data_IF_536198553769
#
_entry.id   IF_536198553769
#
_cell.length_a   1.000
_cell.length_b   1.000
_cell.length_c   1.000
_cell.angle_alpha   90.00
_cell.angle_beta   90.00
_cell.angle_gamma   90.00
#
_symmetry.space_group_name_H-M   'P 1'
#
loop_
_entity.id
_entity.type
_entity.pdbx_description
1 polymer ?
#
# COMPACT_ATOMS: atom_id res chain seq x y z
N UNK A 1 -36.92 -6.47 -6.64
CA UNK A 1 -35.91 -7.08 -6.07
C UNK A 1 -35.00 -6.19 -6.24
N UNK A 2 -34.04 -5.15 -5.78
CA UNK A 2 -33.46 -4.39 -5.87
C UNK A 2 -31.85 -5.42 -5.52
N UNK A 3 -31.21 -5.50 -6.45
CA UNK A 3 -29.65 -5.94 -6.87
C UNK A 3 -28.87 -4.84 -6.27
N UNK A 4 -28.72 -4.84 -5.43
CA UNK A 4 -27.11 -3.55 -4.91
C UNK A 4 -26.16 -4.09 -5.93
N UNK A 5 -25.45 -3.12 -7.04
CA UNK A 5 -24.22 -3.30 -7.62
C UNK A 5 -23.87 -2.40 -6.29
N UNK A 6 -22.25 -3.37 -5.88
CA UNK A 6 -21.58 -2.47 -4.99
C UNK A 6 -20.80 -1.66 -6.09
N UNK A 7 -21.05 -0.45 -6.27
CA UNK A 7 -20.20 0.79 -6.61
C UNK A 7 -19.38 1.23 -5.70
N UNK A 8 -18.07 -0.17 -5.48
CA UNK A 8 -17.25 0.30 -4.65
C UNK A 8 -16.07 0.78 -4.98
N UNK A 9 -16.00 1.53 -6.45
CA UNK A 9 -14.78 2.30 -7.27
C UNK A 9 -14.73 3.81 -6.83
N UNK A 10 -15.69 4.49 -5.94
CA UNK A 10 -15.55 6.23 -5.91
C UNK A 10 -16.16 6.48 -4.56
N UNK A 11 -15.96 5.50 -3.49
CA UNK A 11 -15.98 6.25 -2.09
C UNK A 11 -14.78 7.03 -1.75
N UNK A 12 -14.91 8.65 -1.57
CA UNK A 12 -13.99 9.83 -1.09
C UNK A 12 -13.28 8.64 -0.16
N UNK A 13 -11.85 8.32 0.13
CA UNK A 13 -11.69 7.38 0.78
C UNK A 13 -11.87 8.18 2.26
N UNK A 14 -12.45 7.21 3.09
CA UNK A 14 -13.25 7.53 3.91
C UNK A 14 -12.59 7.87 4.77
N UNK A 15 -12.36 9.11 6.03
CA UNK A 15 -11.46 8.99 6.90
C UNK A 15 -12.15 8.17 8.03
N UNK A 16 -13.15 7.64 8.25
CA UNK A 16 -13.38 6.53 8.28
C UNK A 16 -12.59 5.06 8.62
N UNK A 17 -12.40 4.84 7.36
CA UNK A 17 -11.91 3.75 6.92
C UNK A 17 -10.12 4.02 6.97
N UNK A 18 -9.20 5.13 7.17
CA UNK A 18 -8.55 5.09 7.92
C UNK A 18 -8.10 5.15 9.71
N UNK A 19 -9.26 5.65 10.07
CA UNK A 19 -9.01 5.25 11.70
C UNK A 19 -9.62 4.02 12.05
N UNK A 20 -10.55 3.45 11.11
CA UNK A 20 -10.47 2.11 11.78
C UNK A 20 -9.31 1.25 10.79
N UNK A 21 -8.26 1.16 10.13
CA UNK A 21 -6.93 0.84 9.68
C UNK A 21 -5.95 1.29 11.08
N UNK A 22 -5.92 2.37 11.42
CA UNK A 22 -5.24 2.48 12.57
C UNK A 22 -5.31 1.75 13.67
N UNK A 23 -7.10 1.55 14.11
CA UNK A 23 -7.50 0.85 14.89
C UNK A 23 -7.01 -0.50 14.88
N UNK A 24 -7.03 -1.46 13.56
CA UNK A 24 -6.30 -2.54 13.36
C UNK A 24 -4.65 -2.69 13.33
N UNK A 25 -4.07 -1.66 13.27
CA UNK A 25 -2.53 -1.86 13.20
C UNK A 25 -2.13 -2.03 14.76
N UNK A 26 -3.34 -1.13 15.43
CA UNK A 26 -2.74 -0.96 17.25
C UNK A 26 -3.22 -1.81 17.61
N UNK A 27 -4.73 -2.52 17.24
CA UNK A 27 -5.01 -4.31 17.72
C UNK A 27 -3.94 -5.00 17.67
N UNK A 28 -3.31 -5.40 16.02
CA UNK A 28 -2.48 -6.43 15.90
C UNK A 28 -0.95 -6.41 16.26
N UNK A 29 -0.58 -4.83 16.45
CA UNK A 29 1.23 -4.58 17.55
C UNK A 29 0.04 -4.03 18.61
N UNK A 30 -1.08 -4.56 19.64
CA UNK A 30 -0.87 -3.91 20.72
C UNK A 30 0.79 -4.09 22.00
N UNK A 31 1.09 -5.58 21.39
CA UNK A 31 1.99 -5.99 22.37
C UNK A 31 3.74 -5.18 21.90
N UNK A 32 3.80 -4.12 20.61
CA UNK A 32 4.44 -3.80 19.74
C UNK A 32 4.27 -2.75 19.76
N UNK A 33 4.21 -1.14 21.54
CA UNK A 33 4.03 0.19 20.41
C UNK A 33 4.73 0.81 19.80
N UNK A 34 6.15 0.06 19.52
CA UNK A 34 7.09 0.64 18.75
C UNK A 34 6.57 0.55 16.82
N UNK A 35 5.98 -0.35 16.94
CA UNK A 35 5.28 -0.53 15.79
C UNK A 35 4.27 0.45 14.88
N UNK A 36 3.34 0.50 15.60
CA UNK A 36 2.68 2.11 15.80
C UNK A 36 3.24 3.29 15.84
N UNK A 37 4.43 3.38 16.48
CA UNK A 37 4.90 4.60 16.75
C UNK A 37 5.90 5.00 15.32
N UNK A 38 6.46 3.64 14.78
CA UNK A 38 7.08 4.38 13.36
C UNK A 38 6.82 4.13 12.47
N UNK A 39 5.03 3.96 12.30
CA UNK A 39 3.73 3.75 11.31
C UNK A 39 3.81 5.10 10.86
N UNK A 40 3.29 5.86 12.52
CA UNK A 40 3.27 7.60 12.67
C UNK A 40 4.33 8.59 12.32
N UNK A 41 5.67 7.90 12.26
CA UNK A 41 6.96 9.03 12.01
C UNK A 41 7.10 8.87 10.07
N UNK A 42 6.62 8.05 9.64
CA UNK A 42 6.59 7.57 8.61
C UNK A 42 5.54 8.21 7.67
N UNK A 43 4.26 8.29 8.31
CA UNK A 43 3.20 9.62 7.62
C UNK A 43 3.61 10.61 8.27
N UNK A 44 3.99 10.72 9.16
CA UNK A 44 4.44 12.37 9.48
C UNK A 44 5.79 12.67 8.53
N UNK A 45 6.61 12.40 8.11
CA UNK A 45 7.71 12.49 7.02
C UNK A 45 7.34 12.55 5.93
N UNK A 46 5.84 11.73 5.59
CA UNK A 46 5.54 11.90 4.02
C UNK A 46 4.43 13.27 3.80
N UNK A 47 4.05 13.56 5.22
CA UNK A 47 3.08 14.61 5.29
C UNK A 47 3.96 16.23 5.07
N UNK A 48 4.76 15.81 5.73
CA UNK A 48 5.92 17.01 5.78
C UNK A 48 6.71 16.83 4.30
N UNK A 49 6.91 15.90 3.19
CA UNK A 49 7.35 16.04 1.93
C UNK A 49 8.60 15.36 2.11
N UNK A 50 9.10 15.00 3.33
CA UNK A 50 10.57 14.51 3.23
C UNK A 50 10.45 13.36 2.74
N UNK A 51 10.01 12.48 2.46
CA UNK A 51 9.64 10.93 2.11
C UNK A 51 8.86 10.94 0.84
N UNK A 52 9.48 10.48 -0.76
CA UNK A 52 8.49 10.42 -1.53
C UNK A 52 7.47 9.01 -1.25
N UNK A 53 6.71 8.60 -2.16
CA UNK A 53 5.74 8.01 -2.24
C UNK A 53 6.54 6.21 -2.30
N UNK A 54 7.57 6.26 -2.90
CA UNK A 54 8.29 5.23 -3.45
C UNK A 54 8.95 5.04 -1.84
N UNK A 55 9.39 5.83 -1.05
CA UNK A 55 10.17 6.07 0.12
C UNK A 55 9.01 5.65 1.14
N UNK A 56 7.73 5.73 1.56
CA UNK A 56 6.83 5.41 2.22
C UNK A 56 6.61 3.85 1.91
N UNK A 57 6.19 3.56 0.70
CA UNK A 57 5.95 2.11 0.49
C UNK A 57 6.85 1.49 1.31
N UNK A 58 8.20 1.44 0.24
CA UNK A 58 9.08 0.53 1.26
C UNK A 58 9.41 0.75 2.95
N UNK A 59 8.90 1.82 3.59
CA UNK A 59 9.34 1.49 4.77
C UNK A 59 8.02 0.87 5.22
N UNK A 60 7.08 0.96 4.94
CA UNK A 60 5.58 0.71 5.25
C UNK A 60 5.68 -1.09 5.05
N UNK A 61 6.01 -1.16 4.20
CA UNK A 61 6.34 -2.95 3.52
C UNK A 61 7.19 -3.36 4.30
N UNK A 62 8.13 -2.99 4.61
CA UNK A 62 9.72 -3.26 5.88
C UNK A 62 8.69 -3.76 7.22
N UNK A 63 7.93 -3.00 7.54
CA UNK A 63 7.55 -2.01 8.92
C UNK A 63 5.88 -3.55 9.17
N UNK A 64 5.50 -3.22 8.53
CA UNK A 64 4.34 -5.07 8.26
C UNK A 64 4.45 -5.83 7.59
N UNK A 65 6.12 -6.41 7.30
CA UNK A 65 6.74 -7.28 6.57
C UNK A 65 6.11 -8.66 7.57
N UNK A 66 5.74 -9.51 7.10
CA UNK A 66 4.77 -10.57 7.75
C UNK A 66 3.11 -10.60 8.07
N UNK A 67 3.05 -9.28 7.69
CA UNK A 67 1.18 -9.09 7.84
C UNK A 67 0.86 -8.31 6.63
N UNK A 68 0.76 -9.69 5.67
CA UNK A 68 -0.08 -8.79 4.32
C UNK A 68 -1.25 -8.23 4.09
N UNK A 69 -2.19 -8.62 5.08
CA UNK A 69 -3.55 -7.65 5.63
C UNK A 69 -3.49 -5.94 5.69
N UNK A 70 -2.56 -6.01 6.83
CA UNK A 70 -2.29 -4.32 7.16
C UNK A 70 -1.48 -3.76 5.76
N UNK A 71 -0.93 -4.50 4.79
CA UNK A 71 -0.34 -3.91 3.34
C UNK A 71 -1.25 -3.79 2.69
N UNK A 72 -1.99 -4.74 2.43
CA UNK A 72 -3.33 -4.54 1.59
C UNK A 72 -4.24 -3.64 1.65
N UNK A 73 -4.70 -3.64 3.60
CA UNK A 73 -5.11 -2.14 3.55
C UNK A 73 -4.79 -0.95 3.31
N UNK A 74 -3.69 -0.98 3.18
CA UNK A 74 -2.89 0.53 2.98
C UNK A 74 -2.83 0.42 1.53
N UNK A 75 -2.79 -0.84 0.80
CA UNK A 75 -2.82 -0.26 -0.53
C UNK A 75 -4.56 0.39 -1.12
N UNK A 76 -5.80 0.15 -0.40
CA UNK A 76 -6.79 1.35 -0.13
C UNK A 76 -6.78 2.40 0.25
N UNK A 77 -5.69 3.02 0.37
CA UNK A 77 -5.37 4.24 0.58
C UNK A 77 -4.65 5.33 -0.64
N UNK A 78 -4.33 3.98 -1.19
CA UNK A 78 -3.23 4.91 -2.70
C UNK A 78 -3.68 4.93 -3.73
N UNK A 79 -3.68 5.65 -4.56
CA UNK A 79 -4.37 6.13 -5.85
C UNK A 79 -3.96 4.85 -6.56
N UNK A 80 -4.84 4.95 -7.62
CA UNK A 80 -4.87 3.55 -8.62
C UNK A 80 -3.78 3.74 -9.52
N UNK A 81 -2.62 3.01 -9.22
CA UNK A 81 -1.78 2.56 -10.12
C UNK A 81 -0.52 3.10 -9.11
N UNK A 82 -0.58 2.82 -7.75
CA UNK A 82 0.38 2.82 -6.88
C UNK A 82 -0.26 1.62 -5.99
N UNK A 83 0.53 0.57 -6.14
CA UNK A 83 0.36 -0.61 -5.31
C UNK A 83 1.65 -0.94 -4.73
N UNK A 84 1.69 -1.36 -3.55
CA UNK A 84 2.63 -2.01 -2.78
C UNK A 84 2.60 -3.83 -2.75
N UNK A 85 3.59 -3.79 -3.95
CA UNK A 85 3.78 -5.98 -3.73
C UNK A 85 4.80 -6.55 -3.26
N UNK A 86 4.41 -7.16 -2.33
CA UNK A 86 5.41 -7.70 -1.52
C UNK A 86 5.86 -9.53 -2.50
N UNK A 87 7.06 -8.96 -3.22
CA UNK A 87 7.74 -10.60 -4.04
C UNK A 87 8.26 -10.86 -2.81
N UNK A 88 7.93 -12.68 -2.62
CA UNK A 88 8.98 -13.27 -1.70
C UNK A 88 9.95 -13.79 -2.50
N UNK A 89 10.39 -13.02 -3.12
CA UNK A 89 11.65 -13.23 -3.93
C UNK A 89 12.71 -11.97 -3.39
N UNK A 90 13.72 -12.31 -3.15
CA UNK A 90 14.84 -11.15 -2.45
C UNK A 90 14.78 -10.49 -3.54
N UNK A 91 14.30 -9.02 -3.74
CA UNK A 91 15.00 -7.93 -3.73
C UNK A 91 13.41 -7.15 -4.22
N UNK A 92 13.44 -5.71 -3.22
CA UNK A 92 12.63 -4.61 -3.25
C UNK A 92 12.61 -4.08 -4.50
N UNK A 93 12.07 -4.67 -5.99
CA UNK A 93 11.71 -4.19 -6.71
C UNK A 93 10.42 -3.80 -7.07
N UNK A 94 10.71 -2.39 -6.66
CA UNK A 94 9.62 -1.32 -7.13
C UNK A 94 8.79 -1.73 -8.20
N UNK A 95 7.80 -2.26 -8.83
CA UNK A 95 7.21 -2.55 -9.85
C UNK A 95 6.12 -1.22 -10.20
N UNK A 96 6.49 -0.02 -10.13
CA UNK A 96 5.49 1.08 -11.16
C UNK A 96 5.21 0.18 -11.78
N UNK A 97 4.28 -0.68 -11.60
CA UNK A 97 3.40 -1.26 -13.18
C UNK A 97 2.65 0.11 -13.29
N UNK A 98 3.31 1.15 -14.15
CA UNK A 98 2.44 2.10 -14.91
C UNK A 98 1.68 1.17 -15.69
N UNK A 99 0.58 0.80 -16.12
CA UNK A 99 -0.17 0.07 -17.02
C UNK A 99 -0.17 0.92 -18.60
N UNK A 100 0.89 1.02 -19.00
CA UNK A 100 1.49 1.70 -19.90
C UNK A 100 3.20 1.26 -20.29
N UNK A 101 3.32 -0.06 -21.07
CA UNK A 101 4.63 -0.29 -21.65
C UNK A 101 4.61 -1.85 -21.64
N UNK A 102 4.91 -2.85 -22.33
CA UNK A 102 4.98 -2.05 -23.92
C UNK A 102 5.26 -3.63 -24.71
N UNK A 103 4.48 -4.15 -25.55
CA UNK A 103 4.28 -5.07 -26.57
C UNK A 103 5.69 -5.15 -27.59
N UNK A 104 7.20 -4.55 -26.98
CA UNK A 104 8.21 -4.91 -27.51
C UNK A 104 9.28 -5.94 -27.60
N UNK A 105 8.59 -7.50 -27.33
CA UNK A 105 9.45 -8.80 -27.99
C UNK A 105 8.76 -9.38 -28.76
N UNK A 106 9.13 -9.15 -29.60
CA UNK A 106 8.84 -10.27 -31.17
C UNK A 106 9.98 -9.93 -32.26
N UNK A 107 11.23 -9.48 -31.92
CA UNK A 107 11.93 -9.70 -32.60
C UNK A 107 12.97 -10.76 -31.99
N UNK A 108 12.24 -11.82 -33.01
CA UNK A 108 13.31 -13.21 -33.54
C UNK A 108 13.41 -13.32 -35.05
N UNK A 109 13.86 -13.02 -35.53
CA UNK A 109 15.24 -13.68 -36.29
C UNK A 109 15.16 -15.07 -36.47
N UNK A 110 14.38 -15.31 -37.44
CA UNK A 110 15.11 -15.72 -39.28
C UNK A 110 14.07 -16.08 -39.50
#
# INVERSE_FOLDING_TARGET
MPFRTPDSFNRPLNVTEALTYLDAIKAQFRDKPGVYNRFLDIMKDFKNEVIDTSSVIAQVSALFRGNPTLIEGFNTFLPPGHRIQISPDQHNTMSTTTQSEVNHAAIETR
#
